data_IF_716065340175
#
_entry.id   IF_716065340175
#
_cell.length_a   1.000
_cell.length_b   1.000
_cell.length_c   1.000
_cell.angle_alpha   90.00
_cell.angle_beta   90.00
_cell.angle_gamma   90.00
#
_symmetry.space_group_name_H-M   'P 1'
#
loop_
_entity.id
_entity.type
_entity.pdbx_description
1 polymer ?
#
# COMPACT_ATOMS: atom_id res chain seq x y z
N UNK A 1 -13.46 -10.84 -4.93
CA UNK A 1 -12.93 -11.29 -6.07
C UNK A 1 -11.82 -12.34 -4.71
N UNK A 2 -11.46 -13.41 -5.04
CA UNK A 2 -10.29 -13.61 -4.80
C UNK A 2 -8.81 -12.95 -5.18
N UNK A 3 -7.96 -12.47 -4.31
CA UNK A 3 -6.81 -11.67 -4.99
C UNK A 3 -5.64 -12.40 -4.63
N UNK A 4 -4.89 -12.90 -5.68
CA UNK A 4 -3.49 -13.38 -5.06
C UNK A 4 -2.96 -12.84 -4.07
N UNK A 5 -2.62 -13.59 -2.88
CA UNK A 5 -1.60 -13.06 -1.73
C UNK A 5 -0.12 -12.60 -2.16
N UNK A 6 0.79 -11.79 -2.20
CA UNK A 6 2.44 -11.82 -2.24
C UNK A 6 2.86 -12.49 -1.09
N UNK A 7 2.99 -13.69 -0.82
CA UNK A 7 3.39 -14.89 0.28
C UNK A 7 5.03 -15.04 0.08
N UNK A 8 5.95 -14.60 0.65
CA UNK A 8 7.32 -14.74 0.66
C UNK A 8 7.43 -16.58 0.91
N UNK A 9 8.53 -16.95 0.36
CA UNK A 9 8.97 -18.40 0.60
C UNK A 9 9.43 -18.62 2.00
N UNK A 10 9.04 -18.03 3.19
CA UNK A 10 10.14 -17.78 4.36
C UNK A 10 9.02 -16.69 5.32
N UNK A 11 9.19 -17.15 6.66
CA UNK A 11 8.82 -16.77 7.57
C UNK A 11 9.16 -14.94 7.46
N UNK A 12 8.18 -14.50 7.62
CA UNK A 12 8.13 -12.48 8.01
C UNK A 12 7.79 -12.11 9.32
N UNK A 13 8.88 -11.73 9.89
CA UNK A 13 9.16 -10.97 11.32
C UNK A 13 8.01 -9.32 10.64
N UNK A 14 7.34 -8.74 11.45
CA UNK A 14 7.42 -7.36 11.97
C UNK A 14 8.71 -6.55 11.57
N UNK A 15 8.42 -5.75 10.32
CA UNK A 15 9.51 -4.88 9.95
C UNK A 15 10.19 -4.30 10.43
N UNK A 16 9.82 -3.67 11.79
CA UNK A 16 11.05 -3.31 12.72
C UNK A 16 11.86 -3.81 13.76
N UNK A 17 11.08 -5.54 13.74
CA UNK A 17 12.29 -6.33 14.28
C UNK A 17 12.68 -7.18 13.47
N UNK A 18 13.23 -6.96 12.13
CA UNK A 18 13.76 -7.08 11.29
C UNK A 18 15.54 -7.03 11.64
N UNK A 19 16.24 -7.26 11.60
CA UNK A 19 17.76 -7.41 11.82
C UNK A 19 17.74 -6.62 10.21
N UNK A 20 19.27 -6.48 9.99
CA UNK A 20 19.58 -5.83 8.55
C UNK A 20 19.58 -6.70 7.32
N UNK A 21 20.11 -7.98 7.88
CA UNK A 21 20.17 -9.19 6.73
C UNK A 21 18.65 -9.79 6.35
N UNK A 22 17.88 -9.70 7.27
CA UNK A 22 16.53 -9.97 7.10
C UNK A 22 15.57 -9.30 6.59
N UNK A 23 15.51 -7.77 6.65
CA UNK A 23 15.27 -6.55 5.69
C UNK A 23 15.94 -6.72 4.20
N UNK A 24 17.41 -6.88 3.95
CA UNK A 24 17.98 -7.21 2.94
C UNK A 24 17.02 -8.55 1.76
N UNK A 25 17.05 -9.48 2.67
CA UNK A 25 16.46 -11.05 2.19
C UNK A 25 14.56 -10.44 1.71
N UNK A 26 14.26 -9.71 2.65
CA UNK A 26 12.96 -9.53 2.21
C UNK A 26 12.38 -8.55 1.29
N UNK A 27 13.75 -7.55 1.07
CA UNK A 27 13.43 -6.54 -0.57
C UNK A 27 13.80 -7.20 -1.38
N UNK A 28 14.71 -7.76 -1.63
CA UNK A 28 15.48 -8.83 -2.63
C UNK A 28 14.22 -9.72 -2.87
N UNK A 29 13.66 -10.38 -2.61
CA UNK A 29 12.21 -10.89 -2.86
C UNK A 29 11.12 -9.89 -3.26
N UNK A 30 10.79 -9.38 -2.28
CA UNK A 30 9.84 -7.71 -2.67
C UNK A 30 10.20 -7.53 -4.25
N UNK A 31 11.23 -7.11 -4.46
CA UNK A 31 11.47 -6.33 -5.64
C UNK A 31 11.38 -7.29 -6.82
N UNK A 32 11.96 -8.74 -6.67
CA UNK A 32 12.08 -9.89 -7.88
C UNK A 32 10.28 -10.36 -8.07
N UNK A 33 9.28 -9.39 -7.02
CA UNK A 33 7.97 -9.99 -7.67
C UNK A 33 7.56 -8.40 -8.01
N UNK A 34 7.71 -7.47 -7.82
CA UNK A 34 7.33 -6.39 -8.38
C UNK A 34 7.07 -6.29 -9.61
N UNK A 35 7.67 -6.98 -10.90
CA UNK A 35 7.14 -6.85 -11.86
C UNK A 35 6.03 -7.67 -12.40
N UNK A 36 6.23 -9.14 -11.38
CA UNK A 36 4.61 -9.93 -11.28
C UNK A 36 3.77 -9.25 -11.04
N UNK A 37 3.91 -8.29 -9.53
CA UNK A 37 2.20 -7.74 -9.20
C UNK A 37 2.30 -6.80 -10.05
N UNK A 38 2.95 -5.97 -10.39
CA UNK A 38 2.11 -5.40 -11.71
C UNK A 38 1.56 -5.51 -12.82
N UNK A 39 2.01 -6.82 -13.61
CA UNK A 39 0.81 -7.51 -14.37
C UNK A 39 -0.18 -7.74 -13.28
N UNK A 40 0.04 -8.80 -12.47
CA UNK A 40 -1.24 -8.88 -11.94
C UNK A 40 -2.27 -7.68 -11.84
N UNK A 41 -2.47 -6.78 -11.25
CA UNK A 41 -2.90 -5.66 -11.26
C UNK A 41 -3.50 -5.32 -12.35
N UNK A 42 -2.68 -5.23 -13.75
CA UNK A 42 -3.65 -5.05 -14.63
C UNK A 42 -4.22 -5.44 -15.51
N UNK A 43 -4.04 -7.51 -14.89
CA UNK A 43 -4.73 -7.89 -15.67
C UNK A 43 -6.07 -7.71 -15.02
N UNK A 44 -6.20 -7.95 -13.38
CA UNK A 44 -7.28 -7.85 -12.80
C UNK A 44 -8.16 -6.39 -12.96
N UNK A 45 -7.67 -5.58 -14.02
CA UNK A 45 -8.23 -4.28 -13.60
C UNK A 45 -8.84 -4.55 -15.67
N UNK A 46 -8.19 -4.80 -16.21
CA UNK A 46 -8.74 -5.32 -17.47
C UNK A 46 -10.02 -6.76 -17.44
N UNK A 47 -9.99 -7.61 -16.58
CA UNK A 47 -10.82 -9.04 -16.00
C UNK A 47 -12.05 -8.30 -15.16
N UNK A 48 -11.91 -7.19 -14.64
CA UNK A 48 -12.98 -6.65 -13.83
C UNK A 48 -13.92 -5.45 -14.31
N UNK A 49 -13.53 -4.95 -15.68
CA UNK A 49 -14.27 -4.44 -15.96
C UNK A 49 -13.84 -2.46 -15.56
N UNK A 50 -12.24 -3.00 -15.47
CA UNK A 50 -11.92 -1.25 -15.20
C UNK A 50 -11.65 -0.87 -16.32
N UNK A 51 -11.21 -0.69 -17.28
CA UNK A 51 -10.82 -0.45 -18.74
C UNK A 51 -9.80 -1.39 -19.62
N UNK A 52 -9.03 -0.96 -20.73
CA UNK A 52 -8.08 -1.41 -21.34
C UNK A 52 -6.81 -1.52 -20.57
N UNK A 53 -5.81 -2.54 -21.15
CA UNK A 53 -4.64 -2.32 -20.17
C UNK A 53 -3.43 -1.53 -20.48
N UNK A 54 -3.71 -0.43 -21.79
CA UNK A 54 -3.05 0.69 -22.01
C UNK A 54 -3.78 1.72 -21.50
N UNK A 55 -4.42 2.04 -20.14
CA UNK A 55 -4.87 2.70 -19.48
C UNK A 55 -4.19 2.68 -18.46
N UNK A 56 -3.52 1.61 -18.41
CA UNK A 56 -2.46 1.05 -17.15
C UNK A 56 -1.43 1.52 -17.87
N UNK A 57 -0.83 2.16 -18.60
CA UNK A 57 0.75 2.59 -18.53
C UNK A 57 1.80 3.37 -18.39
N UNK A 58 1.76 2.81 -16.71
CA UNK A 58 2.62 3.49 -15.63
C UNK A 58 3.24 4.82 -16.03
N UNK A 59 2.16 6.02 -17.04
CA UNK A 59 2.12 7.39 -16.77
C UNK A 59 1.28 7.94 -15.38
N UNK A 60 1.52 9.42 -14.72
CA UNK A 60 0.80 9.36 -13.78
C UNK A 60 -0.67 9.23 -13.76
N UNK A 61 -1.31 10.24 -15.27
CA UNK A 61 -2.95 9.84 -15.80
C UNK A 61 -3.30 8.87 -15.52
N UNK A 62 -2.18 7.17 -15.46
CA UNK A 62 -2.69 5.89 -15.00
C UNK A 62 -3.10 5.84 -13.88
N UNK A 63 -2.77 6.64 -12.58
CA UNK A 63 -3.12 6.80 -11.32
C UNK A 63 -4.37 6.88 -11.42
N UNK A 64 -5.11 7.92 -11.87
CA UNK A 64 -6.32 8.16 -11.70
C UNK A 64 -7.52 6.63 -12.31
N UNK A 65 -7.27 6.35 -13.64
CA UNK A 65 -8.15 4.98 -13.42
C UNK A 65 -8.02 4.18 -12.87
N UNK A 66 -6.46 3.42 -12.24
CA UNK A 66 -6.61 2.11 -11.32
C UNK A 66 -7.51 2.73 -9.78
N UNK A 67 -6.91 4.08 -9.46
CA UNK A 67 -7.81 4.70 -8.70
C UNK A 67 -9.31 4.75 -8.44
N UNK A 68 -9.48 4.99 -8.95
CA UNK A 68 -11.19 4.95 -9.59
C UNK A 68 -11.74 3.60 -9.01
N UNK A 69 -11.18 2.56 -10.22
CA UNK A 69 -11.20 1.36 -10.15
C UNK A 69 -11.04 0.42 -8.56
N UNK A 70 -10.42 0.75 -8.02
CA UNK A 70 -9.63 0.37 -6.91
C UNK A 70 -10.51 0.55 -5.87
N UNK A 71 -11.37 1.99 -5.68
CA UNK A 71 -12.64 2.31 -4.73
C UNK A 71 -13.80 1.53 -4.79
N UNK A 72 -14.66 1.41 -5.64
CA UNK A 72 -15.71 -0.12 -5.63
C UNK A 72 -15.02 -1.03 -4.98
N UNK A 73 -14.05 -1.66 -5.12
CA UNK A 73 -13.46 -3.20 -5.08
C UNK A 73 -12.87 -3.06 -3.29
N UNK A 74 -13.01 -1.98 -2.41
CA UNK A 74 -12.76 -1.83 -0.96
C UNK A 74 -13.80 -2.77 -0.09
N UNK A 75 -13.58 -3.67 0.44
CA UNK A 75 -14.85 -4.36 1.19
C UNK A 75 -14.15 -4.85 2.84
N UNK A 76 -14.73 -4.36 3.63
CA UNK A 76 -14.75 -4.46 4.92
C UNK A 76 -15.19 -5.72 5.96
N UNK A 77 -15.39 -6.30 6.92
CA UNK A 77 -15.50 -6.96 7.35
C UNK A 77 -15.70 -6.89 8.85
N UNK A 78 -16.82 -7.36 9.49
CA UNK A 78 -16.49 -7.36 11.01
C UNK A 78 -15.82 -8.02 11.73
N UNK A 79 -14.49 -7.39 12.64
CA UNK A 79 -13.69 -8.23 13.50
C UNK A 79 -14.69 -8.78 14.33
N UNK A 80 -14.07 -10.22 14.78
CA UNK A 80 -14.62 -10.92 15.57
C UNK A 80 -14.25 -10.62 17.07
N UNK A 81 -14.62 -11.59 18.32
CA UNK A 81 -14.89 -10.38 19.53
C UNK A 81 -13.45 -10.89 20.07
N UNK A 82 -12.31 -12.04 19.63
CA UNK A 82 -11.13 -12.30 19.55
C UNK A 82 -10.46 -11.27 19.30
N UNK A 83 -10.76 -10.79 18.20
CA UNK A 83 -9.57 -9.88 17.74
C UNK A 83 -9.58 -8.02 18.24
N UNK A 84 -11.14 -8.25 18.52
CA UNK A 84 -11.27 -7.09 19.30
C UNK A 84 -10.70 -7.20 20.67
N UNK A 85 -10.83 -8.66 21.32
CA UNK A 85 -10.28 -8.32 22.62
C UNK A 85 -8.19 -8.59 22.43
N UNK A 86 -7.89 -9.12 21.68
CA UNK A 86 -6.54 -9.16 21.74
C UNK A 86 -6.13 -7.57 21.16
N UNK A 87 -6.79 -6.56 20.95
CA UNK A 87 -6.66 -5.33 20.53
C UNK A 87 -7.08 -4.54 21.71
N UNK A 88 -7.65 -4.66 22.26
CA UNK A 88 -7.99 -4.08 23.54
C UNK A 88 -6.96 -4.54 24.47
N UNK A 89 -5.98 -5.43 24.68
CA UNK A 89 -5.25 -5.98 25.79
C UNK A 89 -3.82 -5.19 25.42
N UNK A 90 -3.63 -4.93 23.84
CA UNK A 90 -2.66 -3.94 23.54
C UNK A 90 -2.78 -2.56 23.40
N UNK A 91 -3.87 -2.01 23.64
CA UNK A 91 -4.40 -0.51 23.28
C UNK A 91 -4.14 0.12 24.84
N UNK A 92 -3.63 1.17 24.62
CA UNK A 92 -3.70 2.05 25.82
C UNK A 92 -4.89 2.57 26.79
N UNK A 93 -5.39 2.47 28.21
CA UNK A 93 -6.42 2.74 28.26
C UNK A 93 -7.25 4.00 27.62
N UNK A 94 -6.47 5.33 27.21
CA UNK A 94 -7.27 6.15 26.47
C UNK A 94 -7.74 6.13 25.35
N UNK A 95 -7.69 4.91 24.51
CA UNK A 95 -8.30 4.20 23.37
C UNK A 95 -8.94 3.54 22.97
N UNK A 96 -8.96 2.62 24.77
CA UNK A 96 -9.92 1.30 24.21
C UNK A 96 -11.49 1.79 23.70
N UNK A 97 -11.68 2.96 23.87
CA UNK A 97 -13.55 2.88 24.14
C UNK A 97 -13.24 3.12 22.30
N UNK A 98 -12.33 3.82 21.75
CA UNK A 98 -12.20 4.14 20.12
C UNK A 98 -11.96 2.46 19.45
N UNK A 99 -11.60 1.41 20.13
CA UNK A 99 -10.96 0.00 19.75
C UNK A 99 -12.61 -0.56 19.72
N UNK A 100 -13.34 -0.64 20.69
CA UNK A 100 -14.72 -1.11 21.18
C UNK A 100 -15.66 -0.66 19.93
N UNK A 101 -15.34 0.84 19.63
CA UNK A 101 -16.29 1.21 18.52
C UNK A 101 -15.95 0.67 16.85
N UNK A 102 -14.59 1.00 16.52
CA UNK A 102 -13.87 0.16 16.02
C UNK A 102 -14.42 -1.25 14.63
N UNK A 103 -15.16 -1.66 15.05
CA UNK A 103 -15.74 -2.89 14.44
C UNK A 103 -15.16 -3.77 13.29
N UNK A 104 -14.49 -2.62 12.43
CA UNK A 104 -14.75 -2.90 10.59
C UNK A 104 -12.94 -3.33 10.53
N UNK A 105 -12.61 -4.27 9.61
CA UNK A 105 -11.31 -4.55 9.52
C UNK A 105 -11.62 -4.47 7.59
N UNK A 106 -10.37 -4.42 7.01
CA UNK A 106 -10.35 -4.63 5.59
C UNK A 106 -10.40 -6.14 5.17
N UNK A 107 -10.64 -6.36 4.16
CA UNK A 107 -10.38 -8.09 4.04
C UNK A 107 -9.23 -8.31 3.86
N UNK A 108 -9.16 -9.29 3.87
CA UNK A 108 -8.14 -9.95 3.16
C UNK A 108 -7.48 -9.86 1.86
N UNK A 109 -8.17 -9.62 0.91
CA UNK A 109 -8.58 -9.50 -0.23
C UNK A 109 -8.15 -7.94 -0.98
N UNK A 110 -8.67 -6.69 0.17
CA UNK A 110 -8.75 -6.08 -0.36
C UNK A 110 -7.59 -5.23 0.42
N UNK A 111 -6.97 -5.48 1.07
CA UNK A 111 -5.14 -5.23 1.70
C UNK A 111 -4.55 -6.09 0.65
N UNK A 112 -4.31 -7.65 -0.09
CA UNK A 112 -3.67 -7.77 -1.20
C UNK A 112 -3.87 -6.81 -2.25
N UNK A 113 -5.05 -6.70 -2.85
CA UNK A 113 -5.04 -5.01 -3.64
C UNK A 113 -4.56 -4.17 -3.30
N UNK A 114 -4.86 -3.25 -2.36
CA UNK A 114 -3.80 -2.51 -1.84
C UNK A 114 -2.68 -2.60 -2.24
N UNK A 115 -1.81 -3.83 -1.64
CA UNK A 115 -0.46 -3.95 -1.58
C UNK A 115 -0.30 -3.96 -3.23
N UNK A 116 -0.82 -3.88 -4.37
CA UNK A 116 -0.66 -4.55 -5.31
C UNK A 116 -0.60 -2.98 -6.34
N UNK A 117 -1.95 -2.64 -5.65
CA UNK A 117 -1.85 -0.97 -6.20
C UNK A 117 -0.83 0.12 -5.88
N UNK A 118 -0.44 -0.18 -4.27
CA UNK A 118 0.64 0.32 -3.47
C UNK A 118 1.95 0.45 -4.60
N UNK A 119 2.53 -1.04 -4.83
CA UNK A 119 3.11 -1.41 -6.06
C UNK A 119 3.31 -0.83 -7.38
N UNK A 120 2.35 -0.49 -7.88
CA UNK A 120 1.96 0.22 -9.20
C UNK A 120 2.02 1.80 -9.26
N UNK A 121 1.60 2.30 -7.78
CA UNK A 121 1.77 3.72 -7.73
C UNK A 121 3.78 3.80 -7.55
N UNK A 122 4.26 2.96 -6.82
CA UNK A 122 5.58 3.09 -6.85
C UNK A 122 6.31 2.96 -8.26
N UNK A 123 6.26 2.36 -8.72
CA UNK A 123 6.62 2.17 -10.18
C UNK A 123 6.04 3.35 -11.64
N UNK A 124 4.68 3.94 -11.19
CA UNK A 124 4.80 4.61 -11.58
C UNK A 124 5.57 6.45 -11.63
N UNK A 125 6.74 6.23 -10.01
CA UNK A 125 7.57 7.32 -10.00
C UNK A 125 8.91 6.91 -10.51
N UNK A 126 9.11 5.33 -10.45
CA UNK A 126 10.47 4.74 -11.06
C UNK A 126 10.27 5.01 -12.43
N UNK A 127 9.35 4.66 -13.26
CA UNK A 127 9.05 4.77 -14.87
C UNK A 127 9.35 6.25 -15.38
N UNK A 128 8.89 7.47 -14.16
CA UNK A 128 9.02 8.79 -14.97
C UNK A 128 10.63 9.08 -14.64
N UNK A 129 10.70 9.07 -13.46
CA UNK A 129 12.17 9.32 -13.03
C UNK A 129 13.64 8.86 -12.12
N UNK A 130 14.09 9.19 -13.19
CA UNK A 130 15.50 7.81 -13.68
C UNK A 130 16.19 8.02 -12.10
N UNK A 131 16.24 8.91 -11.21
CA UNK A 131 16.64 8.81 -10.23
C UNK A 131 15.93 8.30 -9.05
N UNK A 132 14.74 7.74 -9.38
CA UNK A 132 14.25 7.05 -8.36
C UNK A 132 14.33 5.75 -8.56
N UNK A 133 14.14 5.05 -7.33
CA UNK A 133 14.26 3.83 -7.24
C UNK A 133 14.00 2.88 -6.22
N UNK A 134 13.75 1.70 -5.83
CA UNK A 134 13.43 0.76 -4.63
C UNK A 134 14.76 0.51 -3.89
N UNK A 135 14.22 0.96 -2.51
CA UNK A 135 15.34 1.01 -1.22
C UNK A 135 14.55 0.46 0.07
N UNK A 136 15.36 0.69 0.62
CA UNK A 136 15.24 0.36 2.31
C UNK A 136 16.03 0.59 3.35
N UNK A 137 15.84 1.31 3.87
CA UNK A 137 16.47 1.62 5.33
C UNK A 137 16.60 1.05 6.90
N UNK A 138 17.32 1.03 7.21
CA UNK A 138 17.44 0.10 9.07
C UNK A 138 17.33 1.10 9.61
N UNK A 139 17.61 2.55 10.01
CA UNK A 139 18.18 3.48 11.06
C UNK A 139 17.24 4.81 10.59
N UNK A 140 17.08 5.70 11.84
CA UNK A 140 16.37 5.08 12.86
C UNK A 140 15.66 4.45 13.27
N UNK A 141 15.40 3.49 13.90
CA UNK A 141 14.22 2.66 14.58
C UNK A 141 12.59 3.00 14.89
N UNK A 142 13.13 4.38 14.79
CA UNK A 142 11.54 5.19 15.29
C UNK A 142 10.95 5.54 13.84
N UNK A 143 11.43 5.13 12.41
CA UNK A 143 10.49 5.13 11.35
C UNK A 143 9.50 3.99 11.02
N UNK A 144 8.73 4.77 10.89
CA UNK A 144 7.42 3.97 10.79
C UNK A 144 7.40 2.37 9.55
N UNK A 145 8.56 3.28 8.54
CA UNK A 145 8.80 2.10 6.94
C UNK A 145 10.74 1.31 7.21
N UNK A 146 10.99 1.57 8.56
CA UNK A 146 12.15 1.02 9.22
C UNK A 146 11.80 -0.55 8.36
N UNK A 147 13.28 -1.02 7.81
CA UNK A 147 13.35 -2.63 7.15
C UNK A 147 12.58 -2.78 6.02
N UNK A 148 11.38 -1.87 5.81
CA UNK A 148 10.33 -1.66 4.63
C UNK A 148 11.03 -1.29 3.09
N UNK A 149 10.58 -1.89 2.19
CA UNK A 149 10.59 -1.50 0.54
C UNK A 149 10.13 -0.13 0.44
N UNK A 150 10.53 0.44 0.15
CA UNK A 150 10.41 2.00 0.13
C UNK A 150 10.96 2.95 -1.18
N UNK A 151 10.07 4.09 -1.80
CA UNK A 151 11.13 5.09 -2.59
C UNK A 151 12.42 5.34 -2.08
N UNK A 152 13.53 5.82 -2.84
CA UNK A 152 14.20 6.75 -2.50
C UNK A 152 14.70 7.22 -3.72
N UNK A 153 15.35 8.27 -3.47
CA UNK A 153 15.75 9.38 -4.50
C UNK A 153 15.46 10.81 -4.66
N UNK A 154 14.48 11.30 -3.63
CA UNK A 154 13.83 12.59 -3.80
C UNK A 154 14.85 13.23 -3.05
N UNK A 155 14.77 14.84 -3.33
CA UNK A 155 16.17 15.78 -3.22
C UNK A 155 16.07 16.09 -1.61
N UNK A 156 14.91 16.13 -0.70
CA UNK A 156 14.82 16.39 0.49
C UNK A 156 15.29 15.03 1.48
N UNK A 157 15.87 13.97 0.61
CA UNK A 157 16.14 12.88 1.29
C UNK A 157 14.91 11.81 2.11
N UNK A 158 13.65 12.46 1.64
CA UNK A 158 12.88 11.96 2.43
C UNK A 158 11.97 10.55 1.61
N UNK A 159 12.23 9.35 2.31
CA UNK A 159 11.53 7.93 1.39
C UNK A 159 10.30 8.12 1.80
N UNK A 160 9.64 7.71 0.80
CA UNK A 160 8.04 7.34 0.32
C UNK A 160 7.92 5.95 0.28
N UNK A 161 6.98 5.53 1.27
CA UNK A 161 6.77 4.60 1.62
C UNK A 161 5.22 4.51 1.04
N UNK A 162 4.99 3.69 -0.66
CA UNK A 162 3.73 3.45 -0.73
C UNK A 162 2.69 2.29 -0.35
N UNK A 163 2.94 1.50 0.29
CA UNK A 163 2.23 0.97 0.87
C UNK A 163 1.05 1.79 2.08
N UNK A 164 2.03 2.16 3.07
CA UNK A 164 1.34 3.74 3.93
C UNK A 164 0.62 4.74 3.57
N UNK A 165 0.80 4.87 1.89
CA UNK A 165 -0.19 6.64 1.61
C UNK A 165 -1.05 5.19 0.93
N UNK A 166 -0.92 4.08 0.53
CA UNK A 166 -2.42 3.57 -0.41
C UNK A 166 -3.35 2.94 1.00
N UNK A 167 -2.46 2.80 1.77
CA UNK A 167 -3.56 2.49 3.23
C UNK A 167 -4.12 3.09 4.04
N UNK A 168 -3.49 4.53 3.77
CA UNK A 168 -3.87 5.50 4.37
C UNK A 168 -5.19 6.30 3.87
N UNK A 169 -5.29 5.99 2.47
CA UNK A 169 -6.14 6.68 1.47
C UNK A 169 -7.50 5.48 1.33
N UNK A 170 -7.19 4.18 2.06
CA UNK A 170 -8.10 3.37 1.85
C UNK A 170 -8.48 3.73 2.99
N UNK A 171 -8.03 4.30 4.21
CA UNK A 171 -8.66 4.43 5.03
C UNK A 171 -9.77 5.23 4.78
N UNK A 172 -8.81 6.33 4.69
CA UNK A 172 -9.95 7.93 4.25
C UNK A 172 -11.34 7.90 3.46
N UNK A 173 -11.13 6.67 2.65
CA UNK A 173 -12.38 5.98 2.30
C UNK A 173 -13.70 5.09 2.67
N UNK A 174 -12.86 4.28 3.93
CA UNK A 174 -14.14 3.51 4.66
C UNK A 174 -14.51 3.93 5.48
N UNK A 175 -13.82 5.32 6.39
CA UNK A 175 -14.16 6.56 7.48
C UNK A 175 -15.06 7.05 6.96
N UNK A 176 -15.34 8.02 5.82
CA UNK A 176 -15.99 8.67 5.11
C UNK A 176 -16.23 8.64 4.00
N UNK A 177 -17.42 8.64 3.61
CA UNK A 177 -18.27 7.89 2.32
C UNK A 177 -18.26 9.05 0.95
N UNK A 178 -18.23 10.38 1.64
CA UNK A 178 -17.86 10.94 0.40
C UNK A 178 -16.34 11.11 0.07
N UNK A 179 -15.46 10.64 0.40
CA UNK A 179 -14.16 10.56 -0.22
C UNK A 179 -14.34 9.23 -1.75
N UNK A 180 -15.00 8.47 -1.82
CA UNK A 180 -15.58 7.27 -2.48
C UNK A 180 -15.78 8.13 -4.22
N UNK A 181 -15.89 9.44 -3.90
CA UNK A 181 -16.16 10.05 -5.64
C UNK A 181 -15.02 11.19 -5.65
N UNK A 182 -13.69 11.14 -4.86
CA UNK A 182 -12.59 11.56 -5.03
C UNK A 182 -11.60 10.27 -5.87
N UNK A 183 -11.70 10.71 -7.49
CA UNK A 183 -11.37 9.59 -8.26
C UNK A 183 -9.58 10.09 -8.28
N UNK A 184 -9.08 11.33 -7.88
CA UNK A 184 -7.96 11.77 -8.19
C UNK A 184 -6.73 11.66 -7.33
N UNK A 185 -7.19 10.63 -5.54
CA UNK A 185 -6.56 11.33 -4.94
C UNK A 185 -5.04 10.70 -4.61
N UNK A 186 -4.46 9.67 -5.32
CA UNK A 186 -3.85 9.10 -5.83
C UNK A 186 -2.63 9.86 -6.32
N UNK A 187 -3.18 10.01 -6.94
CA UNK A 187 -2.67 11.25 -8.96
C UNK A 187 -2.11 12.60 -7.89
N UNK A 188 -3.15 12.86 -7.04
CA UNK A 188 -2.94 14.55 -6.39
C UNK A 188 -1.71 14.22 -5.10
N UNK A 189 -1.47 12.78 -4.90
CA UNK A 189 -0.45 12.29 -3.81
C UNK A 189 0.65 12.34 -4.63
N UNK A 190 0.80 11.55 -6.29
CA UNK A 190 2.03 11.83 -6.86
C UNK A 190 2.67 12.96 -7.44
N UNK A 191 1.54 14.36 -7.70
CA UNK A 191 1.56 15.34 -7.75
C UNK A 191 2.01 16.41 -6.48
N UNK A 192 1.95 15.88 -5.44
CA UNK A 192 2.91 16.75 -4.44
C UNK A 192 4.02 16.11 -4.01
N UNK A 193 4.24 14.60 -4.29
CA UNK A 193 5.70 14.53 -4.01
C UNK A 193 7.05 14.61 -5.60
N UNK A 194 6.15 14.64 -6.78
CA UNK A 194 6.36 15.22 -7.90
C UNK A 194 7.72 16.57 -7.65
N UNK A 195 6.88 17.44 -6.52
CA UNK A 195 7.92 18.52 -6.47
C UNK A 195 9.41 18.74 -5.73
N UNK A 196 9.27 17.28 -5.24
CA UNK A 196 10.32 16.93 -4.77
C UNK A 196 11.64 16.00 -5.16
N UNK A 197 11.10 16.01 -6.72
CA UNK A 197 12.27 15.55 -7.87
C UNK A 197 12.67 16.75 -8.56
#
# INVERSE_FOLDING_TARGET
MEYPLMDPPFEIKSFEKMTKKEAKIHFDWYVREVPKRVELIKKAYLETSGGKLEDLDLSPKSLVHIWKWFIPRIVTITKSDEEIEDELKNAPAWLKEKVIENKKKLTVGSLSLAMDLAIYFAEVFIHNFDKLYWGFVTKPKSLIYVNSPVIMGFSTGIELDPRNIVYNLTLKIINDKRERDNEEDLFNIFKAWENDI
#
